data_IF_704747140505
#
_entry.id   IF_704747140505
#
_cell.length_a   1.000
_cell.length_b   1.000
_cell.length_c   1.000
_cell.angle_alpha   90.00
_cell.angle_beta   90.00
_cell.angle_gamma   90.00
#
_symmetry.space_group_name_H-M   'P 1'
#
loop_
_entity.id
_entity.type
_entity.pdbx_description
1 polymer ?
#
# COMPACT_ATOMS: atom_id res chain seq x y z
N UNK A 1 -1.86 4.46 8.12
CA UNK A 1 -2.47 3.17 8.25
C UNK A 1 -2.68 2.53 7.14
N UNK A 2 -3.35 0.90 7.17
CA UNK A 2 -3.66 0.05 5.69
C UNK A 2 -5.22 1.29 5.82
N UNK A 3 -6.07 1.02 4.82
CA UNK A 3 -6.92 1.00 4.13
C UNK A 3 -7.46 0.44 3.14
N UNK A 4 -8.84 0.19 3.12
CA UNK A 4 -9.73 -0.14 2.42
C UNK A 4 -10.87 0.52 1.29
N UNK A 5 -10.73 1.04 -0.29
CA UNK A 5 -11.60 1.76 -0.70
C UNK A 5 -12.61 0.95 -1.15
N UNK A 6 -14.26 1.30 -0.70
CA UNK A 6 -14.91 0.54 -1.14
C UNK A 6 -16.18 1.42 -2.38
N UNK A 7 -16.84 0.76 -3.14
CA UNK A 7 -18.10 1.60 -3.98
C UNK A 7 -18.58 1.80 -2.74
N UNK A 8 -20.20 2.34 -3.46
CA UNK A 8 -21.19 2.79 -2.73
C UNK A 8 -22.08 1.50 -2.59
N UNK A 9 -21.87 0.66 -3.17
CA UNK A 9 -22.51 -1.29 -2.99
C UNK A 9 -21.95 -2.09 -2.11
N UNK A 10 -20.44 -1.57 -1.52
CA UNK A 10 -19.69 -2.59 -0.57
C UNK A 10 -18.98 -3.18 -0.99
N UNK A 11 -18.23 -3.13 -1.83
CA UNK A 11 -17.66 -3.42 -3.14
C UNK A 11 -16.11 -3.19 -3.25
N UNK A 12 -15.26 -3.94 -2.94
CA UNK A 12 -13.71 -3.36 -2.90
C UNK A 12 -13.35 -3.23 -3.94
N UNK A 13 -12.88 -1.72 -3.88
CA UNK A 13 -12.26 -0.93 -5.24
C UNK A 13 -10.79 -0.81 -5.23
N UNK A 14 -10.13 -0.72 -3.96
CA UNK A 14 -8.58 -0.57 -4.20
C UNK A 14 -8.60 -0.79 -2.81
N UNK A 15 -7.21 -0.60 -2.01
CA UNK A 15 -6.70 -0.67 -0.93
C UNK A 15 -5.49 0.00 -1.25
N UNK A 16 -4.77 0.70 0.24
CA UNK A 16 -3.03 1.33 0.20
C UNK A 16 -3.30 1.66 1.86
N UNK A 17 -1.80 2.31 1.44
CA UNK A 17 -1.73 3.00 3.03
C UNK A 17 -2.03 4.78 2.79
N UNK A 18 -2.45 5.04 3.50
CA UNK A 18 -2.60 6.40 3.90
C UNK A 18 -1.76 6.65 5.05
N UNK A 19 -1.06 8.01 4.84
CA UNK A 19 -0.04 8.88 5.61
C UNK A 19 -0.79 9.78 6.04
N UNK A 20 -0.42 10.51 6.96
CA UNK A 20 -1.20 11.66 7.89
C UNK A 20 0.40 12.26 7.63
N UNK A 21 0.34 13.79 7.07
CA UNK A 21 1.89 14.46 6.38
C UNK A 21 1.56 15.51 8.10
N UNK A 22 0.46 16.31 7.89
CA UNK A 22 -0.04 17.09 8.75
C UNK A 22 -1.21 16.84 9.43
N UNK A 23 -1.46 18.05 10.16
CA UNK A 23 -3.12 17.92 10.63
C UNK A 23 -4.02 17.51 9.55
N UNK A 24 -3.92 18.26 8.53
CA UNK A 24 -5.31 18.32 7.49
C UNK A 24 -4.49 17.71 6.35
N UNK A 25 -3.57 17.33 5.68
CA UNK A 25 -3.15 17.09 4.86
C UNK A 25 -2.41 15.19 5.07
N UNK A 26 -3.08 14.67 3.93
CA UNK A 26 -2.62 13.08 3.59
C UNK A 26 -2.36 12.80 2.45
N UNK A 27 -1.82 11.38 2.45
CA UNK A 27 -1.00 11.30 1.01
C UNK A 27 -2.02 9.60 0.78
N UNK A 28 -2.58 9.60 0.20
CA UNK A 28 -3.36 8.25 0.03
C UNK A 28 -2.32 7.39 -0.92
N UNK A 29 -1.79 6.41 -0.62
CA UNK A 29 -1.28 5.30 -1.95
C UNK A 29 -2.47 4.18 -2.10
N UNK A 30 -2.54 4.19 -3.40
CA UNK A 30 -3.43 3.09 -4.26
C UNK A 30 -2.46 2.15 -4.78
N UNK A 31 -3.00 1.26 -5.68
CA UNK A 31 -2.72 0.38 -6.60
C UNK A 31 -1.97 1.73 -7.95
N UNK A 32 -1.41 1.65 -7.98
CA UNK A 32 -0.70 2.55 -9.66
C UNK A 32 -1.73 2.75 -10.75
N UNK A 33 -2.02 1.64 -11.29
CA UNK A 33 -3.49 1.65 -11.99
C UNK A 33 -5.03 1.91 -11.62
N UNK A 34 -4.69 1.82 -10.86
CA UNK A 34 -6.12 2.27 -10.19
C UNK A 34 -6.10 4.44 -9.57
N UNK A 35 -5.01 4.49 -9.79
CA UNK A 35 -4.94 6.04 -8.79
C UNK A 35 -5.62 7.07 -9.52
N UNK A 36 -5.64 7.09 -11.22
CA UNK A 36 -6.85 7.98 -11.62
C UNK A 36 -8.21 7.44 -10.95
N UNK A 37 -9.00 6.00 -10.76
CA UNK A 37 -10.06 5.71 -10.87
C UNK A 37 -10.86 6.15 -9.65
N UNK A 38 -10.12 5.57 -8.67
CA UNK A 38 -9.82 6.35 -7.35
C UNK A 38 -9.83 7.70 -6.71
N UNK A 39 -8.82 8.55 -7.63
CA UNK A 39 -8.97 9.90 -7.68
C UNK A 39 -10.60 10.06 -7.92
N UNK A 40 -11.00 9.62 -9.42
CA UNK A 40 -12.25 9.82 -10.28
C UNK A 40 -13.36 9.89 -9.15
N UNK A 41 -12.90 9.03 -8.36
CA UNK A 41 -14.49 8.57 -7.31
C UNK A 41 -14.49 9.38 -6.36
N UNK A 42 -12.94 10.22 -5.51
CA UNK A 42 -13.70 10.93 -4.44
C UNK A 42 -13.65 12.27 -4.75
N UNK A 43 -13.38 12.86 -5.98
CA UNK A 43 -14.26 13.69 -6.76
C UNK A 43 -15.14 13.84 -7.07
N UNK A 44 -15.98 12.73 -7.52
CA UNK A 44 -17.65 12.54 -7.26
C UNK A 44 -18.21 12.83 -6.70
N UNK A 45 -17.91 12.15 -5.53
CA UNK A 45 -18.58 12.29 -3.81
C UNK A 45 -18.51 13.58 -3.37
N UNK A 46 -17.02 14.03 -3.53
CA UNK A 46 -16.73 15.78 -2.73
C UNK A 46 -17.84 16.57 -3.63
N UNK A 47 -18.11 16.37 -4.84
CA UNK A 47 -18.49 17.66 -5.78
C UNK A 47 -20.08 16.85 -5.92
N UNK A 48 -20.55 16.13 -5.89
CA UNK A 48 -21.81 15.47 -6.16
C UNK A 48 -22.71 15.44 -4.47
N UNK A 49 -22.15 14.96 -3.87
CA UNK A 49 -22.55 14.12 -2.40
C UNK A 49 -21.86 15.44 -1.27
N UNK A 50 -20.51 16.19 -1.28
CA UNK A 50 -20.41 16.29 -0.07
C UNK A 50 -19.50 17.99 -0.31
N UNK A 51 -20.03 18.47 -1.22
CA UNK A 51 -20.09 19.61 -1.72
C UNK A 51 -19.37 20.89 -1.04
N UNK A 52 -20.40 20.33 0.01
CA UNK A 52 -19.68 21.38 1.34
C UNK A 52 -18.98 21.83 2.22
N UNK A 53 -18.14 20.26 1.98
CA UNK A 53 -17.06 20.17 2.77
C UNK A 53 -15.46 21.01 1.95
N UNK A 54 -15.34 21.18 2.48
CA UNK A 54 -13.57 21.81 3.08
C UNK A 54 -12.06 21.08 2.34
N UNK A 55 -12.17 20.19 1.54
CA UNK A 55 -11.61 19.22 1.02
C UNK A 55 -11.15 19.19 -0.33
N UNK A 56 -9.50 19.14 -0.40
CA UNK A 56 -9.28 19.22 -1.70
C UNK A 56 -8.05 18.02 -1.76
N UNK A 57 -8.37 17.52 -3.35
CA UNK A 57 -8.26 16.12 -4.23
C UNK A 57 -6.85 16.68 -4.84
N UNK A 58 -5.83 15.63 -5.50
CA UNK A 58 -5.21 16.16 -6.20
C UNK A 58 -4.52 14.33 -6.37
N UNK A 59 -4.23 13.75 -7.67
CA UNK A 59 -3.39 13.17 -8.28
C UNK A 59 -1.55 13.73 -8.93
N UNK A 60 -0.95 12.90 -7.89
CA UNK A 60 0.22 13.23 -7.35
C UNK A 60 1.19 12.39 -8.10
N UNK A 61 0.45 11.32 -8.70
CA UNK A 61 1.24 10.30 -8.99
C UNK A 61 2.60 10.08 -9.72
N UNK A 62 2.55 10.89 -11.02
CA UNK A 62 3.84 11.52 -11.77
C UNK A 62 4.43 12.16 -11.25
N UNK A 63 4.60 12.74 -9.65
CA UNK A 63 5.42 13.63 -9.29
C UNK A 63 6.40 12.91 -8.58
N UNK A 64 6.11 11.56 -7.75
CA UNK A 64 7.31 10.38 -7.17
C UNK A 64 7.65 9.81 -8.07
N UNK A 65 8.98 9.36 -7.68
CA UNK A 65 9.53 8.05 -7.85
C UNK A 65 9.56 7.11 -6.90
N UNK A 66 8.63 5.87 -6.73
CA UNK A 66 9.03 5.27 -5.25
C UNK A 66 9.55 4.25 -6.11
N UNK A 67 10.27 3.58 -4.77
CA UNK A 67 11.26 2.47 -4.86
C UNK A 67 11.14 1.68 -3.23
N UNK A 68 10.81 0.45 -3.87
CA UNK A 68 10.93 -0.57 -2.83
C UNK A 68 12.27 -0.96 -2.50
N UNK A 69 12.96 -0.73 -1.03
CA UNK A 69 14.20 -1.88 -0.57
C UNK A 69 13.34 -2.80 0.35
N UNK A 70 13.72 -4.46 0.39
CA UNK A 70 13.07 -4.97 0.54
C UNK A 70 14.10 -5.79 0.77
N UNK A 71 13.84 -6.84 2.12
CA UNK A 71 15.26 -7.88 2.62
C UNK A 71 15.57 -7.98 4.04
N UNK A 72 16.00 -8.78 4.80
CA UNK A 72 16.87 -8.52 6.24
C UNK A 72 18.23 -7.54 6.31
N UNK A 73 18.89 -7.10 5.22
CA UNK A 73 19.56 -5.96 5.05
C UNK A 73 19.55 -4.56 4.39
N UNK A 74 17.51 -4.52 4.04
CA UNK A 74 17.63 -2.77 3.80
C UNK A 74 17.76 -2.07 4.33
N UNK A 75 17.77 -2.02 6.21
CA UNK A 75 18.35 -1.26 6.70
C UNK A 75 19.48 -0.89 6.53
N UNK A 76 20.51 -1.54 6.52
CA UNK A 76 21.79 -1.65 6.78
C UNK A 76 22.61 -1.41 4.92
N UNK A 77 21.42 -1.34 4.11
CA UNK A 77 22.17 -0.85 3.06
C UNK A 77 21.67 0.56 2.96
N UNK A 78 20.37 1.22 3.19
CA UNK A 78 19.83 2.27 3.63
C UNK A 78 21.02 3.63 4.70
N UNK A 79 21.44 2.52 5.54
CA UNK A 79 22.13 3.25 6.87
C UNK A 79 23.64 4.07 6.04
N UNK A 80 24.06 3.34 4.89
CA UNK A 80 24.94 3.82 3.88
C UNK A 80 24.80 5.48 3.32
N UNK A 81 23.61 5.27 3.32
CA UNK A 81 23.26 6.78 2.57
C UNK A 81 22.72 8.24 2.88
N UNK A 82 22.69 7.65 4.30
CA UNK A 82 21.74 8.95 5.50
C UNK A 82 22.63 8.63 6.52
N UNK A 83 22.82 9.90 7.46
CA UNK A 83 22.97 9.92 8.87
C UNK A 83 21.81 9.81 9.81
N UNK A 84 20.64 9.91 9.09
CA UNK A 84 19.40 9.54 10.16
C UNK A 84 19.22 8.35 10.57
N UNK A 85 18.27 9.03 11.78
CA UNK A 85 18.36 7.30 12.63
C UNK A 85 17.52 6.68 11.62
N UNK A 86 17.00 5.48 11.38
CA UNK A 86 16.63 4.57 10.69
C UNK A 86 15.91 3.60 11.58
N UNK A 87 16.28 3.59 13.28
CA UNK A 87 16.31 2.45 14.36
C UNK A 87 14.32 2.30 14.45
N UNK A 88 13.73 1.15 14.79
CA UNK A 88 12.46 1.36 15.40
C UNK A 88 11.61 2.11 15.70
N UNK A 89 12.19 2.76 16.77
CA UNK A 89 12.14 4.07 17.43
C UNK A 89 11.95 4.89 16.58
N UNK A 90 12.59 5.61 15.18
CA UNK A 90 12.85 6.90 15.08
C UNK A 90 11.80 6.29 14.01
N UNK A 91 12.18 5.17 13.37
CA UNK A 91 10.80 5.19 12.30
C UNK A 91 10.51 3.54 12.32
N UNK A 92 9.37 3.74 13.30
CA UNK A 92 8.63 2.70 13.26
C UNK A 92 7.58 1.64 12.48
N UNK A 93 7.76 0.37 12.27
CA UNK A 93 6.22 -0.25 11.34
C UNK A 93 5.21 0.90 11.17
N UNK A 94 4.50 0.91 9.97
CA UNK A 94 3.80 2.05 9.49
C UNK A 94 4.08 3.08 9.63
N UNK A 95 5.22 3.78 10.03
CA UNK A 95 5.62 4.52 10.49
C UNK A 95 6.22 5.31 8.87
N UNK A 96 6.24 6.58 8.84
CA UNK A 96 7.07 7.33 7.79
C UNK A 96 8.11 8.87 8.50
N UNK A 97 8.75 9.18 7.53
CA UNK A 97 9.55 10.01 7.58
C UNK A 97 10.44 10.57 6.42
N UNK A 98 10.42 11.83 6.56
CA UNK A 98 11.26 12.52 5.70
C UNK A 98 12.86 12.93 6.51
N UNK A 99 13.60 12.34 4.97
CA UNK A 99 14.64 11.70 5.11
C UNK A 99 15.79 12.52 3.96
N UNK A 100 16.82 12.23 3.97
CA UNK A 100 18.19 12.80 3.12
C UNK A 100 19.03 11.37 2.92
N UNK A 101 18.32 11.00 1.42
CA UNK A 101 19.64 9.43 1.47
C UNK A 101 20.17 10.24 0.29
N UNK A 102 21.71 9.86 0.01
CA UNK A 102 22.96 10.21 -0.92
C UNK A 102 22.78 11.59 -1.36
N UNK A 103 21.91 12.69 -0.65
CA UNK A 103 21.75 13.81 -0.56
C UNK A 103 20.48 14.56 -1.44
N UNK A 104 19.91 13.53 -1.41
CA UNK A 104 18.18 13.45 -1.92
C UNK A 104 17.21 13.97 -1.07
N UNK A 105 16.54 14.27 -0.72
CA UNK A 105 15.22 14.65 -0.12
C UNK A 105 14.16 13.43 -0.51
N UNK A 106 13.82 12.43 0.34
CA UNK A 106 13.15 11.32 0.69
C UNK A 106 12.16 11.15 1.35
N UNK A 107 10.98 10.80 1.25
CA UNK A 107 9.75 10.46 1.79
C UNK A 107 10.17 8.81 2.24
N UNK A 108 10.34 8.29 3.35
CA UNK A 108 10.66 6.85 3.59
C UNK A 108 9.48 6.41 3.97
N UNK A 109 8.52 5.37 4.01
CA UNK A 109 7.75 4.82 4.76
C UNK A 109 8.12 3.60 4.90
N UNK A 110 7.95 2.48 6.13
CA UNK A 110 8.38 1.71 6.86
C UNK A 110 7.01 0.56 6.53
N UNK A 111 6.82 0.65 5.64
CA UNK A 111 5.94 -0.21 5.14
C UNK A 111 6.32 -1.50 4.42
N UNK A 112 5.45 -3.12 4.22
CA UNK A 112 5.73 -3.91 3.28
C UNK A 112 4.71 -4.50 2.70
N UNK A 113 5.21 -5.00 1.54
CA UNK A 113 4.21 -5.62 0.33
C UNK A 113 4.59 -6.87 0.34
N UNK A 114 6.01 -7.69 0.31
CA UNK A 114 6.46 -8.50 0.54
C UNK A 114 6.91 -9.31 1.99
N UNK A 115 6.42 -8.83 2.93
CA UNK A 115 6.56 -9.30 4.44
C UNK A 115 7.73 -9.14 4.61
N UNK A 116 8.43 -9.03 4.27
CA UNK A 116 10.01 -8.26 4.41
C UNK A 116 10.04 -7.11 5.47
N UNK A 117 11.45 -7.22 5.79
CA UNK A 117 11.74 -5.74 5.96
C UNK A 117 11.33 -5.04 4.69
N UNK A 118 11.15 -3.62 4.94
CA UNK A 118 10.58 -3.30 3.88
C UNK A 118 10.92 -1.44 4.02
N UNK A 119 11.36 -0.95 3.15
CA UNK A 119 11.04 0.11 2.76
C UNK A 119 10.89 1.15 1.55
N UNK A 120 9.70 1.87 1.93
CA UNK A 120 9.40 2.31 0.19
C UNK A 120 9.51 3.69 0.42
N UNK A 121 10.45 3.87 -0.30
CA UNK A 121 11.40 5.32 -0.76
C UNK A 121 10.72 5.90 -2.26
N UNK A 122 9.82 7.12 -1.71
CA UNK A 122 9.06 7.78 -2.88
C UNK A 122 10.24 9.62 -2.62
N UNK A 123 10.65 9.71 -3.77
CA UNK A 123 11.73 10.86 -4.20
C UNK A 123 10.94 11.59 -5.30
N UNK A 124 11.49 12.89 -5.46
CA UNK A 124 10.37 13.61 -6.83
C UNK A 124 11.38 12.82 -7.74
N UNK A 125 9.90 12.30 -8.92
CA UNK A 125 10.41 11.90 -9.90
C UNK A 125 11.17 11.92 -10.76
N UNK A 126 11.85 12.98 -11.25
CA UNK A 126 13.51 13.80 -11.26
C UNK A 126 14.49 12.93 -11.14
N UNK A 127 14.53 12.63 -9.50
CA UNK A 127 15.54 12.01 -8.74
C UNK A 127 15.27 10.34 -8.67
N UNK A 128 14.40 9.97 -9.20
CA UNK A 128 14.39 8.25 -9.47
C UNK A 128 15.40 7.59 -9.82
N UNK A 129 16.08 8.10 -11.25
CA UNK A 129 17.08 7.31 -11.27
C UNK A 129 18.52 7.74 -10.17
N UNK A 130 18.25 8.55 -10.27
CA UNK A 130 20.03 8.49 -8.90
C UNK A 130 19.38 7.74 -7.96
N UNK A 131 18.51 8.21 -7.21
CA UNK A 131 18.27 7.36 -6.09
C UNK A 131 18.48 5.54 -6.50
N UNK A 132 17.94 4.96 -7.67
CA UNK A 132 18.14 4.09 -7.86
C UNK A 132 19.74 3.39 -7.78
N UNK A 133 20.60 3.72 -8.77
CA UNK A 133 21.46 3.89 -8.34
C UNK A 133 22.44 3.67 -7.22
N UNK A 134 22.30 4.70 -6.55
CA UNK A 134 22.64 4.95 -5.53
C UNK A 134 22.87 3.57 -4.34
N UNK A 135 21.24 3.33 -4.10
CA UNK A 135 20.74 1.98 -4.14
C UNK A 135 21.39 0.99 -4.35
N UNK A 136 21.55 0.73 -5.31
CA UNK A 136 22.05 -0.86 -5.91
C UNK A 136 23.73 -0.50 -5.77
N UNK A 137 24.27 0.73 -5.93
CA UNK A 137 26.21 0.27 -5.34
C UNK A 137 25.70 0.48 -3.02
N UNK A 138 25.13 0.56 -2.96
CA UNK A 138 24.74 0.70 -1.44
C UNK A 138 24.44 -0.63 -1.10
N UNK A 139 23.96 -1.45 -1.68
CA UNK A 139 23.45 -2.67 -1.66
C UNK A 139 24.56 -3.66 -1.83
N UNK A 140 25.54 -3.29 -2.65
CA UNK A 140 26.26 -4.35 -3.44
C UNK A 140 26.89 -5.07 -2.69
N UNK A 141 27.29 -5.12 -1.91
CA UNK A 141 28.35 -5.98 -0.63
C UNK A 141 27.07 -6.83 -0.32
N UNK A 142 25.97 -6.60 0.18
CA UNK A 142 25.09 -7.28 0.67
C UNK A 142 24.08 -8.19 -0.65
N UNK A 143 24.71 -7.93 -2.09
CA UNK A 143 23.82 -8.96 -3.11
C UNK A 143 22.69 -8.43 -3.57
N UNK A 144 22.22 -6.82 -3.58
CA UNK A 144 20.65 -6.56 -3.95
C UNK A 144 20.68 -6.65 -4.90
N UNK A 145 19.63 -7.26 -5.53
CA UNK A 145 19.14 -7.95 -7.02
C UNK A 145 17.83 -7.25 -7.00
N UNK A 146 17.56 -6.17 -8.24
CA UNK A 146 16.91 -6.12 -8.62
C UNK A 146 15.65 -7.16 -9.02
N UNK A 147 14.27 -6.95 -8.22
CA UNK A 147 13.15 -7.64 -8.79
C UNK A 147 12.33 -7.22 -9.48
N UNK A 148 11.49 -7.81 -10.35
CA UNK A 148 10.45 -7.34 -11.11
C UNK A 148 8.69 -7.80 -10.23
N UNK A 149 7.59 -7.31 -10.74
CA UNK A 149 6.17 -7.62 -10.45
C UNK A 149 5.81 -8.98 -9.94
N UNK A 150 6.85 -10.26 -11.23
CA UNK A 150 6.44 -11.56 -10.89
C UNK A 150 6.76 -12.36 -9.58
N UNK A 151 8.48 -11.29 -8.98
CA UNK A 151 8.68 -11.91 -7.91
C UNK A 151 8.07 -11.26 -6.35
N UNK A 152 7.62 -9.86 -6.76
CA UNK A 152 6.73 -9.32 -6.03
C UNK A 152 5.68 -10.36 -5.89
N UNK A 153 4.87 -10.67 -6.87
CA UNK A 153 3.44 -11.50 -6.55
C UNK A 153 3.49 -12.69 -5.72
N UNK A 154 5.13 -13.23 -6.13
CA UNK A 154 5.40 -14.75 -5.23
C UNK A 154 5.65 -14.39 -4.24
N UNK A 155 6.10 -13.06 -3.33
CA UNK A 155 6.49 -12.62 -2.19
C UNK A 155 4.97 -12.68 -1.42
N UNK A 156 4.21 -11.76 -1.68
CA UNK A 156 3.31 -11.23 -1.46
C UNK A 156 2.02 -12.54 -1.22
N UNK A 157 2.17 -12.96 -2.23
CA UNK A 157 1.02 -14.17 -2.11
C UNK A 157 1.63 -15.32 -0.62
N UNK A 158 2.91 -15.75 -0.58
CA UNK A 158 3.65 -15.97 0.21
C UNK A 158 3.03 -15.71 1.95
N UNK A 159 3.27 -14.50 1.88
CA UNK A 159 2.80 -13.46 3.11
C UNK A 159 1.13 -13.79 3.11
N UNK A 160 0.32 -14.18 2.22
CA UNK A 160 -0.76 -13.81 2.47
C UNK A 160 -1.81 -12.44 1.76
N UNK A 161 -0.85 -11.54 1.33
CA UNK A 161 -1.39 -10.46 1.13
C UNK A 161 -1.83 -10.17 -0.30
N UNK A 162 -2.95 -9.47 -0.11
CA UNK A 162 -3.57 -9.31 -1.64
C UNK A 162 -3.39 -8.46 -2.58
N UNK A 163 -3.76 -8.52 -3.80
CA UNK A 163 -3.10 -7.71 -4.54
C UNK A 163 -4.66 -7.57 -5.55
N UNK A 164 -5.12 -6.49 -5.75
CA UNK A 164 -6.07 -5.76 -6.58
C UNK A 164 -6.17 -6.33 -7.90
N UNK A 165 -7.18 -7.40 -8.45
CA UNK A 165 -7.24 -7.47 -9.76
C UNK A 165 -6.76 -9.10 -9.74
N UNK A 166 -5.94 -9.75 -8.58
CA UNK A 166 -6.09 -11.13 -8.42
C UNK A 166 -6.80 -11.58 -7.52
N UNK A 167 -7.12 -11.09 -6.40
CA UNK A 167 -8.10 -12.15 -5.52
C UNK A 167 -9.21 -11.02 -5.37
N UNK A 168 -9.50 -9.82 -6.28
CA UNK A 168 -10.38 -9.18 -6.59
C UNK A 168 -11.58 -8.87 -7.85
N UNK A 169 -12.50 -9.04 -8.36
CA UNK A 169 -13.11 -9.20 -9.39
C UNK A 169 -14.14 -8.31 -9.53
N UNK A 170 -14.15 -7.23 -8.56
CA UNK A 170 -15.22 -6.15 -8.39
C UNK A 170 -16.27 -6.33 -7.63
N UNK A 171 -16.51 -8.09 -7.43
CA UNK A 171 -17.77 -8.43 -6.40
C UNK A 171 -17.55 -8.86 -5.04
N UNK A 172 -16.64 -8.56 -4.45
CA UNK A 172 -15.86 -9.12 -3.26
C UNK A 172 -15.53 -7.80 -2.13
N UNK A 173 -16.21 -8.42 -1.36
CA UNK A 173 -16.44 -7.54 -0.21
C UNK A 173 -15.05 -7.59 1.31
N UNK A 174 -14.53 -6.68 1.91
CA UNK A 174 -13.64 -6.79 2.65
C UNK A 174 -13.56 -8.29 3.53
N UNK A 175 -14.67 -8.54 4.07
CA UNK A 175 -15.24 -9.76 4.84
C UNK A 175 -14.84 -10.86 4.18
N UNK A 176 -15.07 -11.21 2.59
CA UNK A 176 -14.79 -12.16 2.10
C UNK A 176 -13.22 -12.43 1.76
N UNK A 177 -12.62 -11.34 2.05
CA UNK A 177 -10.96 -11.52 1.83
C UNK A 177 -10.35 -11.39 3.30
N UNK A 178 -11.46 -12.00 4.41
CA UNK A 178 -10.65 -11.67 5.59
C UNK A 178 -10.48 -10.33 6.16
N UNK A 179 -10.28 -9.06 5.63
CA UNK A 179 -10.07 -7.91 5.82
C UNK A 179 -11.16 -7.40 6.79
N UNK A 180 -12.07 -7.63 7.36
CA UNK A 180 -13.08 -7.30 8.34
C UNK A 180 -12.74 -6.28 9.42
N UNK A 181 -11.22 -6.45 9.95
CA UNK A 181 -10.41 -6.06 10.80
C UNK A 181 -10.07 -4.63 10.34
N UNK A 182 -9.87 -4.31 9.52
CA UNK A 182 -9.41 -3.30 8.44
C UNK A 182 -10.70 -1.60 8.58
N UNK A 183 -12.00 -2.70 8.67
CA UNK A 183 -13.22 -1.66 8.84
C UNK A 183 -12.86 -0.85 10.51
N UNK A 184 -13.04 -0.42 10.37
CA UNK A 184 -13.21 0.80 11.49
C UNK A 184 -14.55 0.49 12.25
N UNK A 185 -14.40 -0.07 13.75
CA UNK A 185 -15.57 0.25 14.39
C UNK A 185 -15.61 1.54 14.95
N UNK A 186 -14.81 2.21 14.76
CA UNK A 186 -15.26 4.04 15.74
C UNK A 186 -15.89 4.89 14.61
N UNK A 187 -16.53 4.47 13.49
CA UNK A 187 -16.69 4.77 11.86
C UNK A 187 -18.49 4.75 12.28
N UNK A 188 -18.83 5.95 12.56
CA UNK A 188 -20.76 6.21 12.41
C UNK A 188 -20.93 5.45 11.11
N UNK A 189 -20.65 5.84 9.57
CA UNK A 189 -20.78 5.24 8.79
C UNK A 189 -19.86 5.56 7.60
N UNK A 190 -19.56 4.50 6.48
CA UNK A 190 -18.81 4.67 5.57
C UNK A 190 -19.16 4.48 4.01
N UNK A 191 -18.35 5.01 3.39
CA UNK A 191 -19.00 4.75 1.74
C UNK A 191 -19.26 3.05 1.55
N UNK A 192 -20.49 2.50 1.27
CA UNK A 192 -20.73 1.32 0.96
C UNK A 192 -21.34 -0.13 2.47
N UNK A 193 -21.08 0.90 3.44
CA UNK A 193 -21.78 0.26 5.01
C UNK A 193 -23.04 -0.35 4.27
N UNK A 194 -23.95 0.45 4.33
CA UNK A 194 -25.28 -0.09 4.12
C UNK A 194 -25.43 -1.01 3.05
N UNK A 195 -24.64 -1.36 2.46
CA UNK A 195 -24.81 -2.34 1.04
C UNK A 195 -24.03 -3.64 1.67
N UNK A 196 -23.41 -3.77 2.50
CA UNK A 196 -22.46 -4.44 3.21
C UNK A 196 -23.41 -5.60 4.15
N UNK A 197 -24.37 -3.93 4.80
CA UNK A 197 -25.41 -5.05 5.67
C UNK A 197 -26.77 -5.68 4.93
N UNK A 198 -26.47 -5.78 3.71
CA UNK A 198 -27.63 -6.65 2.94
C UNK A 198 -27.45 -8.74 3.54
N UNK A 199 -28.57 -8.79 3.07
CA UNK A 199 -28.60 -9.96 3.55
C UNK A 199 -27.99 -10.73 3.14
N UNK A 200 -27.70 -10.74 1.63
CA UNK A 200 -26.66 -11.44 0.35
C UNK A 200 -25.47 -11.02 0.59
N UNK A 201 -25.22 -9.54 0.86
CA UNK A 201 -23.70 -9.45 1.71
C UNK A 201 -22.92 -9.94 2.90
N UNK A 202 -24.16 -9.99 3.90
CA UNK A 202 -24.03 -10.44 5.27
C UNK A 202 -24.05 -11.64 5.60
N UNK A 203 -24.13 -12.70 4.30
CA UNK A 203 -24.49 -14.43 4.68
C UNK A 203 -22.97 -14.77 4.70
N UNK A 204 -22.63 -15.31 6.33
CA UNK A 204 -21.86 -16.16 6.33
C UNK A 204 -21.54 -17.35 5.58
N UNK A 205 -22.22 -17.88 4.83
CA UNK A 205 -21.55 -18.41 3.88
C UNK A 205 -21.27 -18.06 2.16
N UNK A 206 -20.81 -16.47 2.29
CA UNK A 206 -19.85 -15.93 0.87
C UNK A 206 -18.60 -17.01 1.12
N UNK A 207 -18.40 -17.15 -0.12
CA UNK A 207 -16.54 -17.50 -0.57
C UNK A 207 -15.75 -16.53 0.38
N UNK A 208 -14.76 -17.46 0.45
CA UNK A 208 -13.88 -16.70 1.80
C UNK A 208 -12.46 -17.11 1.10
N UNK A 209 -11.68 -16.26 0.46
CA UNK A 209 -9.99 -16.32 0.51
C UNK A 209 -9.44 -17.41 1.05
N UNK A 210 -8.61 -18.15 0.93
CA UNK A 210 -7.97 -19.34 1.62
C UNK A 210 -6.61 -19.30 1.21
N UNK A 211 -5.87 -19.79 1.95
CA UNK A 211 -4.16 -20.09 1.68
C UNK A 211 -4.29 -21.36 1.15
N UNK A 212 -3.75 -22.02 -0.06
CA UNK A 212 -3.80 -23.27 -0.33
C UNK A 212 -2.01 -23.73 0.04
N UNK A 213 -1.55 -25.16 0.35
CA UNK A 213 -0.46 -25.28 0.29
C UNK A 213 -0.47 -26.95 -0.02
N UNK A 214 0.40 -27.55 -1.12
CA UNK A 214 0.65 -28.82 -0.79
C UNK A 214 1.09 -29.90 -0.33
N UNK A 215 0.80 -30.69 0.19
CA UNK A 215 0.75 -31.78 0.91
C UNK A 215 2.65 -32.16 0.85
N UNK A 216 2.85 -32.57 -0.39
CA UNK A 216 4.05 -32.97 -0.95
C UNK A 216 5.32 -32.17 -1.37
N UNK A 217 4.85 -30.54 -1.24
CA UNK A 217 5.55 -29.30 -1.94
C UNK A 217 5.43 -29.31 -3.08
N UNK A 218 4.54 -29.42 -4.17
CA UNK A 218 4.77 -30.11 -5.46
C UNK A 218 4.08 -28.07 -5.88
N UNK A 219 4.21 -27.80 -7.00
CA UNK A 219 4.06 -26.62 -7.51
C UNK A 219 2.50 -27.27 -8.48
N UNK A 220 1.66 -25.89 -7.70
CA UNK A 220 0.48 -26.10 -8.15
C UNK A 220 0.13 -25.61 -9.30
N UNK A 221 -0.57 -26.78 -10.49
CA UNK A 221 -0.66 -26.19 -12.05
C UNK A 221 -1.10 -25.19 -12.30
#
# INVERSE_FOLDING_TARGET
>A
RYGLMCNENGFLMDDGVVARIDEDTFLCHTTTGGAESIHGHMEDWLQCEWWDWKVYTANVTEQYAQIAVVGPKARETLAKLTTDDLSNEALPFMGWADLTLAGMPVRAYRISFSGELSYELAVPASLGRALWDALLDAGAEHGVTPYGTEGLHVMRAEKGFIMIGDETDGTVIPQDLNMGWAISKKKDDYLGKRAQERSHMADPNRWKLVGLETLDGSVLP
#
